data_IF_002627580388
#
_entry.id   IF_002627580388
#
_cell.length_a   1.000
_cell.length_b   1.000
_cell.length_c   1.000
_cell.angle_alpha   90.00
_cell.angle_beta   90.00
_cell.angle_gamma   90.00
#
_symmetry.space_group_name_H-M   'P 1'
#
loop_
_entity.id
_entity.type
_entity.pdbx_description
1 polymer ?
#
# COMPACT_ATOMS: atom_id res chain seq x y z
N UNK A 1 -29.09 11.76 -1.52
CA UNK A 1 -28.74 10.42 -1.45
C UNK A 1 -27.34 10.05 -1.79
N UNK A 2 -26.59 9.87 -0.88
CA UNK A 2 -24.80 9.24 -0.59
C UNK A 2 -24.80 8.46 -1.77
N UNK A 3 -24.47 9.09 -3.16
CA UNK A 3 -23.65 8.11 -4.59
C UNK A 3 -23.02 6.87 -3.79
N UNK A 4 -24.13 5.77 -3.51
CA UNK A 4 -22.72 4.23 -3.40
C UNK A 4 -22.05 4.44 -4.31
N UNK A 5 -20.47 4.69 -3.80
CA UNK A 5 -19.49 4.07 -4.72
C UNK A 5 -19.38 2.80 -4.65
N UNK A 6 -19.79 2.38 -6.22
CA UNK A 6 -19.53 0.61 -6.35
C UNK A 6 -18.41 0.26 -5.92
N UNK A 7 -17.63 -0.81 -5.86
CA UNK A 7 -17.05 -1.68 -5.38
C UNK A 7 -15.44 -1.43 -6.53
N UNK A 8 -15.48 -1.45 -7.35
CA UNK A 8 -14.89 -1.01 -8.46
C UNK A 8 -14.22 0.55 -7.92
N UNK A 9 -14.72 1.59 -8.20
CA UNK A 9 -14.44 2.34 -7.54
C UNK A 9 -14.05 2.25 -5.95
N UNK A 10 -14.54 2.22 -5.50
CA UNK A 10 -14.21 2.06 -4.02
C UNK A 10 -12.37 1.48 -3.83
N UNK A 11 -12.09 0.18 -4.83
CA UNK A 11 -10.95 -0.83 -4.43
C UNK A 11 -9.96 0.63 -5.54
N UNK A 12 -10.01 1.26 -6.17
CA UNK A 12 -9.55 2.61 -6.45
C UNK A 12 -8.68 3.44 -6.09
N UNK A 13 -10.25 3.79 -5.27
CA UNK A 13 -9.61 4.63 -4.20
C UNK A 13 -8.99 4.49 -2.78
N UNK A 14 -9.00 3.06 -2.48
CA UNK A 14 -8.34 2.96 -1.51
C UNK A 14 -6.54 2.14 -1.96
N UNK A 15 -6.63 1.78 -3.26
CA UNK A 15 -5.56 1.73 -3.55
C UNK A 15 -4.65 3.52 -3.95
N UNK A 16 -5.26 4.23 -4.46
CA UNK A 16 -5.01 5.56 -4.63
C UNK A 16 -4.53 6.41 -3.33
N UNK A 17 -4.82 6.09 -2.28
CA UNK A 17 -5.57 6.73 -0.53
C UNK A 17 -3.53 5.96 -0.35
N UNK A 18 -3.45 4.57 -0.38
CA UNK A 18 -2.54 3.90 0.17
C UNK A 18 -1.01 4.03 -0.45
N UNK A 19 -1.05 4.21 -1.86
CA UNK A 19 -0.25 5.01 -2.99
C UNK A 19 0.20 6.11 -2.78
N UNK A 20 -0.76 6.73 -2.40
CA UNK A 20 -0.70 8.20 -1.73
C UNK A 20 0.53 8.66 -0.49
N UNK A 21 0.05 7.35 0.42
CA UNK A 21 0.58 7.74 1.53
C UNK A 21 1.99 7.09 2.08
N UNK A 22 2.11 5.98 1.04
CA UNK A 22 3.35 5.93 0.51
C UNK A 22 4.41 6.54 0.11
N UNK A 23 4.19 7.57 -1.02
CA UNK A 23 4.85 8.45 -1.77
C UNK A 23 5.25 9.13 -1.07
N UNK A 24 4.26 9.90 0.11
CA UNK A 24 4.20 11.19 1.25
C UNK A 24 5.44 10.52 2.24
N UNK A 25 5.31 9.32 2.49
CA UNK A 25 6.81 8.71 3.37
C UNK A 25 8.29 8.33 2.59
N UNK A 26 8.27 8.07 1.79
CA UNK A 26 9.21 8.38 0.83
C UNK A 26 10.06 9.78 0.15
N UNK A 27 9.13 10.93 0.17
CA UNK A 27 9.27 12.07 0.03
C UNK A 27 9.60 12.59 1.64
N UNK A 28 8.82 12.33 2.67
CA UNK A 28 9.93 12.89 3.96
C UNK A 28 11.45 12.42 4.69
N UNK A 29 11.52 10.96 4.29
CA UNK A 29 12.78 10.65 4.22
C UNK A 29 13.66 11.75 3.17
N UNK A 30 13.67 11.91 2.36
CA UNK A 30 14.20 12.44 0.96
C UNK A 30 14.77 13.86 1.61
N UNK A 31 13.31 14.78 2.11
CA UNK A 31 13.66 16.44 2.52
C UNK A 31 14.29 15.86 4.33
N UNK A 32 13.99 15.26 4.72
CA UNK A 32 14.48 15.43 6.02
C UNK A 32 14.92 14.05 6.60
N UNK A 33 16.43 14.47 7.20
CA UNK A 33 17.17 13.15 7.52
C UNK A 33 16.57 12.42 9.38
N UNK A 34 15.88 13.35 9.55
CA UNK A 34 15.83 12.85 11.41
C UNK A 34 14.14 12.77 11.05
N UNK A 35 13.13 12.44 10.19
CA UNK A 35 12.05 12.37 10.15
C UNK A 35 12.24 10.22 10.20
N UNK A 36 13.18 9.50 10.47
CA UNK A 36 13.11 8.25 10.53
C UNK A 36 11.72 7.91 11.74
N UNK A 37 12.17 8.38 12.80
CA UNK A 37 11.12 7.97 13.75
C UNK A 37 9.08 8.39 13.74
N UNK A 38 9.00 9.87 13.03
CA UNK A 38 7.92 10.02 12.63
C UNK A 38 7.35 9.41 11.42
N UNK A 39 8.18 8.98 10.34
CA UNK A 39 7.90 8.05 8.96
C UNK A 39 7.50 6.60 9.78
N UNK A 40 8.64 6.31 11.07
CA UNK A 40 8.27 4.46 11.07
C UNK A 40 6.58 4.50 11.47
N UNK A 41 6.23 5.51 12.68
CA UNK A 41 5.08 5.49 13.01
C UNK A 41 3.77 5.83 11.70
N UNK A 42 3.66 6.46 10.55
CA UNK A 42 3.18 6.37 10.10
C UNK A 42 2.89 5.29 9.14
N UNK A 43 3.90 4.50 8.95
CA UNK A 43 4.07 3.50 8.07
C UNK A 43 3.48 2.16 8.96
N UNK A 44 3.37 1.90 10.34
CA UNK A 44 2.35 1.38 10.75
C UNK A 44 0.93 1.74 10.83
N UNK A 45 0.56 2.91 10.72
CA UNK A 45 -0.94 3.94 10.67
C UNK A 45 -1.37 2.98 9.26
N UNK A 46 -0.58 3.10 7.99
CA UNK A 46 -0.76 2.64 6.52
C UNK A 46 -1.19 0.79 6.73
N UNK A 47 -0.98 0.14 7.51
CA UNK A 47 -1.73 -0.88 8.05
C UNK A 47 -2.79 -1.20 7.93
N UNK A 48 -3.58 -0.11 8.25
CA UNK A 48 -4.65 0.41 8.32
C UNK A 48 -5.21 0.01 6.48
N UNK A 49 -4.83 0.62 6.23
CA UNK A 49 -4.72 1.08 4.59
C UNK A 49 -4.56 0.25 3.35
N UNK A 50 -3.65 -0.74 4.12
CA UNK A 50 -3.62 -1.93 3.47
C UNK A 50 -4.48 -2.87 3.40
N UNK A 51 -5.26 -3.28 4.56
CA UNK A 51 -6.43 -3.85 5.04
C UNK A 51 -7.59 -3.52 4.38
N UNK A 52 -8.02 -2.22 4.14
CA UNK A 52 -9.06 -1.50 3.46
C UNK A 52 -8.81 -1.88 2.03
N UNK A 53 -7.43 -2.07 1.63
CA UNK A 53 -7.22 -2.17 -0.03
C UNK A 53 -7.64 -3.69 -0.25
N UNK A 54 -7.01 -4.10 0.91
CA UNK A 54 -7.23 -5.92 0.35
C UNK A 54 -9.02 -5.94 0.66
N UNK A 55 -9.36 -5.58 1.70
CA UNK A 55 -11.27 -6.29 1.39
C UNK A 55 -11.65 -5.63 0.43
N UNK A 56 -11.25 -4.37 -0.31
CA UNK A 56 -12.48 -3.54 -1.40
C UNK A 56 -11.56 -3.92 -2.59
N UNK A 57 -10.42 -5.03 -2.37
CA UNK A 57 -9.76 -6.25 -3.56
C UNK A 57 -10.69 -7.75 -3.54
N UNK A 58 -11.14 -8.07 -2.15
CA UNK A 58 -12.01 -8.94 -2.36
C UNK A 58 -13.75 -8.74 -2.53
N UNK A 59 -13.94 -7.60 -2.10
CA UNK A 59 -15.53 -7.35 -2.07
C UNK A 59 -15.63 -6.75 -3.55
N UNK A 60 -14.76 -6.41 -4.12
CA UNK A 60 -14.89 -6.25 -5.97
C UNK A 60 -14.81 -7.28 -6.62
N UNK A 61 -13.94 -8.31 -6.35
CA UNK A 61 -13.78 -9.69 -6.91
C UNK A 61 -15.16 -10.60 -6.74
N UNK A 62 -16.33 -10.50 -5.80
CA UNK A 62 -17.18 -10.94 -5.73
C UNK A 62 -18.63 -10.25 -6.37
N UNK A 63 -18.39 -8.42 -5.77
CA UNK A 63 -19.33 -7.81 -5.98
C UNK A 63 -19.47 -7.10 -7.40
N UNK A 64 -18.71 -7.55 -8.04
CA UNK A 64 -18.09 -6.40 -9.61
C UNK A 64 -17.46 -7.76 -10.76
N UNK A 65 -17.88 -9.30 -10.24
CA UNK A 65 -17.04 -10.29 -11.29
C UNK A 65 -17.36 -9.89 -13.10
N UNK A 66 -17.95 -9.55 -13.08
CA UNK A 66 -18.76 -9.27 -14.54
C UNK A 66 -18.03 -7.93 -15.18
N UNK A 67 -17.97 -6.88 -14.13
CA UNK A 67 -17.32 -5.72 -14.55
C UNK A 67 -15.83 -5.92 -15.38
N UNK A 68 -16.04 -5.09 -16.83
CA UNK A 68 -14.77 -4.99 -17.36
C UNK A 68 -13.59 -4.51 -16.80
N UNK A 69 -13.49 -4.17 -15.73
CA UNK A 69 -12.08 -3.51 -15.27
C UNK A 69 -11.89 -5.05 -14.63
N UNK A 70 -12.49 -5.63 -13.77
CA UNK A 70 -12.46 -7.12 -13.14
C UNK A 70 -12.04 -8.22 -14.29
N UNK A 71 -12.20 -8.55 -15.51
CA UNK A 71 -12.20 -8.83 -16.41
C UNK A 71 -11.20 -8.56 -17.15
N UNK A 72 -10.76 -7.63 -17.26
CA UNK A 72 -9.41 -7.69 -17.44
C UNK A 72 -8.09 -7.83 -17.27
N UNK A 73 -8.39 -8.95 -15.79
CA UNK A 73 -7.02 -9.23 -14.90
C UNK A 73 -7.32 -11.34 -14.76
N UNK A 74 -6.43 -11.68 -14.67
CA UNK A 74 -6.41 -13.09 -14.87
C UNK A 74 -8.03 -13.28 -13.87
N UNK A 75 -8.07 -14.36 -13.88
CA UNK A 75 -9.04 -15.34 -12.88
C UNK A 75 -8.02 -15.35 -11.49
N UNK A 76 -8.98 -15.22 -10.23
CA UNK A 76 -8.29 -14.96 -8.80
C UNK A 76 -7.26 -13.89 -8.59
N UNK A 77 -6.78 -12.55 -9.87
CA UNK A 77 -5.88 -11.54 -9.68
C UNK A 77 -6.70 -11.13 -8.16
N UNK A 78 -7.93 -10.51 -8.47
CA UNK A 78 -8.42 -9.34 -7.41
C UNK A 78 -9.08 -10.14 -5.65
N UNK A 79 -8.98 -11.47 -6.27
CA UNK A 79 -9.05 -12.88 -5.24
C UNK A 79 -8.30 -13.46 -3.88
N UNK A 80 -6.98 -13.43 -5.04
CA UNK A 80 -5.73 -14.14 -4.11
C UNK A 80 -4.62 -12.82 -4.52
N UNK A 81 -4.41 -12.92 -5.73
CA UNK A 81 -2.69 -11.96 -5.94
C UNK A 81 -2.76 -10.67 -5.01
N UNK A 82 -3.76 -9.69 -5.37
CA UNK A 82 -3.54 -8.48 -4.76
C UNK A 82 -3.84 -8.98 -3.09
N UNK A 83 -4.84 -9.98 -2.51
CA UNK A 83 -4.55 -10.41 -0.83
C UNK A 83 -3.35 -10.44 -0.64
N UNK A 84 -2.75 -11.06 -1.13
CA UNK A 84 -1.11 -11.99 -1.00
C UNK A 84 -0.68 -10.81 -1.13
N UNK A 85 -0.28 -10.08 -2.08
CA UNK A 85 0.97 -8.69 -2.43
C UNK A 85 0.51 -7.89 -1.27
N UNK A 86 -0.65 -7.40 -0.08
CA UNK A 86 -1.28 -7.00 0.52
C UNK A 86 -0.97 -7.52 1.99
N UNK A 87 -0.49 -8.92 1.92
CA UNK A 87 -0.01 -9.44 3.48
C UNK A 87 1.31 -8.85 3.05
N UNK A 88 2.07 -9.15 1.96
CA UNK A 88 3.91 -8.83 1.68
C UNK A 88 4.03 -7.14 2.25
N UNK A 89 2.71 -6.65 1.74
CA UNK A 89 2.97 -5.19 2.26
C UNK A 89 2.80 -4.43 3.26
N UNK A 90 2.51 -5.45 4.62
CA UNK A 90 2.07 -5.66 5.57
C UNK A 90 3.78 -5.69 6.23
N UNK A 91 3.86 -6.50 5.90
CA UNK A 91 5.45 -7.21 6.45
C UNK A 91 6.74 -6.21 6.05
N UNK A 92 6.90 -5.46 4.49
CA UNK A 92 7.32 -4.44 4.49
C UNK A 92 7.89 -3.34 5.25
N UNK A 93 5.80 -2.71 5.84
CA UNK A 93 5.75 -1.57 6.56
C UNK A 93 6.40 -1.94 7.82
N UNK A 94 6.12 -3.10 8.82
CA UNK A 94 6.66 -3.54 9.35
C UNK A 94 8.29 -3.31 9.65
N UNK A 95 8.55 -4.27 8.67
CA UNK A 95 10.38 -4.37 8.27
C UNK A 95 10.84 -2.87 8.24
N UNK A 96 10.59 -2.07 7.52
CA UNK A 96 10.35 -0.46 7.02
C UNK A 96 10.71 0.23 8.53
N UNK A 97 9.36 0.01 9.30
CA UNK A 97 9.21 1.39 10.60
C UNK A 97 10.61 0.74 11.37
N UNK A 98 10.75 -0.74 12.04
CA UNK A 98 11.62 -0.87 12.75
C UNK A 98 12.99 -1.02 12.24
N UNK A 99 13.41 -0.86 11.39
CA UNK A 99 14.77 -0.42 10.38
C UNK A 99 14.86 0.61 10.54
N UNK A 100 13.82 2.00 10.09
CA UNK A 100 14.11 3.34 10.45
C UNK A 100 14.56 3.84 12.07
N UNK A 101 13.98 3.07 13.12
CA UNK A 101 14.17 2.83 14.46
C UNK A 101 15.52 2.51 15.35
N UNK A 102 15.56 1.75 14.52
CA UNK A 102 16.15 0.35 14.94
C UNK A 102 18.01 0.40 14.11
N UNK A 103 18.38 1.01 14.01
CA UNK A 103 19.66 1.25 13.56
C UNK A 103 20.89 1.50 14.31
N UNK A 104 21.87 0.95 13.69
CA UNK A 104 22.89 0.47 14.47
C UNK A 104 23.85 1.66 14.42
N UNK A 105 23.42 2.98 14.10
CA UNK A 105 24.01 4.26 13.75
C UNK A 105 24.06 4.08 11.93
N UNK A 106 23.62 3.07 11.13
CA UNK A 106 24.12 3.17 10.14
C UNK A 106 22.15 4.00 9.11
N UNK A 107 22.23 5.15 8.59
CA UNK A 107 21.57 5.68 7.44
C UNK A 107 20.48 5.01 7.01
N UNK A 108 19.24 4.25 7.18
CA UNK A 108 18.67 3.14 6.20
C UNK A 108 17.75 4.18 5.44
N UNK A 109 17.35 5.24 5.98
CA UNK A 109 16.35 6.27 4.66
C UNK A 109 16.49 5.53 3.03
N UNK A 110 17.79 5.53 2.72
CA UNK A 110 17.74 5.42 1.04
C UNK A 110 17.33 3.73 1.02
N UNK A 111 17.93 3.10 1.50
CA UNK A 111 16.94 1.49 1.69
C UNK A 111 15.46 1.80 1.60
N UNK A 112 15.31 2.44 2.67
CA UNK A 112 13.72 2.38 2.91
C UNK A 112 13.00 3.01 1.37
N UNK A 113 13.91 3.93 0.91
CA UNK A 113 13.26 5.33 -0.31
C UNK A 113 13.12 4.12 -1.25
N UNK A 114 13.94 3.65 -2.00
CA UNK A 114 14.65 2.70 -2.75
C UNK A 114 13.20 1.16 -3.04
N UNK A 115 13.29 0.38 -1.29
CA UNK A 115 12.70 -0.17 -1.71
C UNK A 115 10.80 0.23 -1.96
N UNK A 116 10.61 1.26 -1.21
CA UNK A 116 9.21 2.05 -1.22
C UNK A 116 8.76 2.03 -3.11
N UNK A 117 9.79 3.06 -3.52
CA UNK A 117 9.56 3.07 -5.41
C UNK A 117 9.97 1.75 -5.62
N UNK A 118 9.72 0.19 -5.46
CA UNK A 118 10.05 -0.59 -6.36
C UNK A 118 8.70 -1.28 -5.81
N UNK A 119 8.24 -0.63 -4.44
CA UNK A 119 6.49 -1.12 -4.52
C UNK A 119 5.78 -0.24 -5.01
N UNK A 120 6.01 0.88 -5.10
CA UNK A 120 4.93 1.67 -5.89
C UNK A 120 4.83 1.65 -7.14
N UNK A 121 5.95 1.07 -7.82
CA UNK A 121 5.94 0.15 -9.46
C UNK A 121 5.31 -0.63 -9.65
N UNK A 122 4.78 -1.97 -8.45
CA UNK A 122 4.51 -3.04 -8.41
C UNK A 122 3.11 -2.63 -8.38
N UNK A 123 2.14 -1.58 -7.79
CA UNK A 123 1.44 -1.21 -7.45
C UNK A 123 0.47 -0.78 -8.35
N UNK A 124 1.35 -0.34 -9.84
CA UNK A 124 0.91 0.52 -10.53
C UNK A 124 0.30 -0.22 -11.83
N UNK A 125 -0.58 -1.91 -11.66
CA UNK A 125 -1.81 -2.31 -12.14
C UNK A 125 -3.25 -2.24 -12.71
#
# INVERSE_FOLDING_TARGET
MATRTGPVSTFKRERAAFVLGLRMQARLLMENPLAGEAVAKNMRELFSSVHRLKDASMAMAVDARGNAYVMAKPYGFYSYNVPLMCNDLVACLLHWADILVNTDGRRTDGIVVDSIEGVLASLCF
#
